data_IF_558132577541
#
_entry.id   IF_558132577541
#
_cell.length_a   1.000
_cell.length_b   1.000
_cell.length_c   1.000
_cell.angle_alpha   90.00
_cell.angle_beta   90.00
_cell.angle_gamma   90.00
#
_symmetry.space_group_name_H-M   'P 1'
#
loop_
_entity.id
_entity.type
_entity.pdbx_description
1 polymer ?
#
# COMPACT_ATOMS: atom_id res chain seq x y z
N UNK A 1 53.96 -12.70 23.57
CA UNK A 1 53.11 -12.71 22.31
C UNK A 1 51.53 -12.99 22.47
N UNK A 2 50.97 -11.66 22.59
CA UNK A 2 50.01 -11.33 22.94
C UNK A 2 48.68 -11.63 21.52
N UNK A 3 48.51 -12.90 21.83
CA UNK A 3 47.89 -12.93 20.11
C UNK A 3 46.26 -12.44 20.59
N UNK A 4 45.88 -11.51 19.64
CA UNK A 4 44.88 -11.39 19.03
C UNK A 4 43.18 -10.64 19.33
N UNK A 5 43.10 -10.50 20.18
CA UNK A 5 41.85 -10.19 20.84
C UNK A 5 41.24 -8.84 20.53
N UNK A 6 41.61 -7.86 19.76
CA UNK A 6 41.07 -7.17 19.06
C UNK A 6 40.77 -7.64 17.80
N UNK A 7 41.40 -8.51 17.06
CA UNK A 7 41.07 -8.64 15.82
C UNK A 7 39.49 -9.38 15.47
N UNK A 8 38.92 -10.15 16.72
CA UNK A 8 37.70 -10.85 17.14
C UNK A 8 36.69 -9.63 17.08
N UNK A 9 36.96 -8.64 18.00
CA UNK A 9 35.92 -7.55 18.96
C UNK A 9 35.55 -6.57 17.40
N UNK A 10 36.60 -6.47 16.62
CA UNK A 10 36.05 -5.66 14.99
C UNK A 10 35.72 -6.22 14.30
N UNK A 11 35.78 -7.64 14.35
CA UNK A 11 34.85 -8.59 13.44
C UNK A 11 33.43 -8.39 13.20
N UNK A 12 32.93 -8.64 14.85
CA UNK A 12 31.95 -8.49 15.69
C UNK A 12 31.34 -7.29 15.37
N UNK A 13 31.57 -6.31 15.56
CA UNK A 13 30.83 -4.99 15.34
C UNK A 13 30.73 -5.17 13.41
N UNK A 14 31.25 -5.47 13.08
CA UNK A 14 30.93 -5.01 11.30
C UNK A 14 29.66 -5.90 10.90
N UNK A 15 29.62 -6.93 11.56
CA UNK A 15 28.42 -7.52 11.39
C UNK A 15 27.25 -7.12 11.66
N UNK A 16 27.19 -6.70 12.97
CA UNK A 16 25.79 -5.89 13.99
C UNK A 16 25.65 -4.99 13.11
N UNK A 17 26.54 -3.96 12.45
CA UNK A 17 26.05 -2.56 11.98
C UNK A 17 25.33 -2.81 10.51
N UNK A 18 25.68 -4.02 9.42
CA UNK A 18 25.15 -4.60 8.07
C UNK A 18 24.16 -5.21 8.18
N UNK A 19 23.73 -6.36 9.67
CA UNK A 19 22.28 -6.55 9.53
C UNK A 19 21.11 -6.55 10.01
N UNK A 20 20.67 -4.88 9.81
CA UNK A 20 18.82 -4.69 9.94
C UNK A 20 18.77 -3.56 9.00
N UNK A 21 19.26 -3.76 8.05
CA UNK A 21 18.14 -3.06 6.79
C UNK A 21 16.63 -3.81 6.91
N UNK A 22 15.90 -3.25 8.02
CA UNK A 22 14.44 -3.55 8.10
C UNK A 22 13.82 -3.65 5.87
N UNK A 23 14.11 -4.61 5.68
CA UNK A 23 13.50 -4.94 4.11
C UNK A 23 12.08 -4.44 4.56
N UNK A 24 11.31 -3.56 3.66
CA UNK A 24 9.77 -3.22 4.06
C UNK A 24 9.01 -4.77 3.92
N UNK A 25 8.13 -5.27 4.59
CA UNK A 25 7.86 -6.50 4.38
C UNK A 25 6.87 -6.08 2.76
N UNK A 26 6.88 -7.18 2.46
CA UNK A 26 5.76 -6.98 1.05
C UNK A 26 4.75 -7.41 2.00
N UNK A 27 3.68 -6.06 1.37
CA UNK A 27 2.44 -5.94 2.46
C UNK A 27 1.76 -7.39 2.08
N UNK A 28 2.07 -8.23 3.24
CA UNK A 28 1.23 -9.47 3.71
C UNK A 28 -0.36 -9.33 4.05
N UNK A 29 -0.71 -9.24 2.60
CA UNK A 29 -2.46 -9.18 2.45
C UNK A 29 -2.98 -10.58 2.58
N UNK A 30 -3.84 -10.92 3.26
CA UNK A 30 -4.21 -11.99 3.57
C UNK A 30 -5.26 -13.12 2.62
N UNK A 31 -5.47 -12.03 1.70
CA UNK A 31 -6.80 -12.57 0.23
C UNK A 31 -6.78 -11.37 -0.54
N UNK A 32 -6.99 -11.82 -1.59
CA UNK A 32 -7.53 -11.01 -2.34
C UNK A 32 -8.93 -10.98 -2.97
N UNK A 33 -9.69 -10.04 -3.01
CA UNK A 33 -10.94 -10.03 -3.18
C UNK A 33 -11.16 -9.63 -4.47
N UNK A 34 -11.75 -10.68 -5.40
CA UNK A 34 -12.15 -10.42 -6.99
C UNK A 34 -13.71 -10.69 -7.36
N UNK A 35 -13.81 -10.00 -9.00
CA UNK A 35 -15.20 -10.35 -9.41
C UNK A 35 -14.83 -10.75 -10.83
N UNK A 36 -16.14 -11.48 -11.15
CA UNK A 36 -15.80 -11.59 -12.61
C UNK A 36 -16.49 -11.12 -14.06
N UNK A 37 -16.62 -9.59 -13.55
CA UNK A 37 -17.43 -9.41 -14.55
C UNK A 37 -16.27 -8.03 -15.31
N UNK A 38 -15.08 -7.96 -14.75
CA UNK A 38 -14.64 -7.02 -15.30
C UNK A 38 -14.37 -6.89 -16.97
N UNK A 39 -14.24 -5.94 -17.46
CA UNK A 39 -13.67 -5.83 -18.88
C UNK A 39 -12.16 -6.50 -19.54
N UNK A 40 -12.18 -7.00 -20.17
CA UNK A 40 -10.91 -7.56 -21.13
C UNK A 40 -9.69 -6.62 -21.41
N UNK A 41 -10.34 -5.89 -21.14
CA UNK A 41 -9.16 -4.76 -21.33
C UNK A 41 -8.64 -3.74 -20.59
N UNK A 42 -7.36 -3.07 -20.81
CA UNK A 42 -6.15 -2.46 -19.82
C UNK A 42 -5.09 -3.72 -19.16
N UNK A 43 -4.29 -3.00 -18.38
CA UNK A 43 -3.48 -3.70 -17.82
C UNK A 43 -3.59 -2.90 -16.18
N UNK A 44 -3.46 -4.55 -14.95
CA UNK A 44 -3.34 -3.94 -13.62
C UNK A 44 -2.25 -3.13 -13.46
N UNK A 45 -2.31 -1.79 -12.46
CA UNK A 45 -1.86 -1.20 -11.70
C UNK A 45 -1.03 -1.76 -10.96
N UNK A 46 0.38 -1.70 -10.27
CA UNK A 46 0.46 -2.17 -8.73
C UNK A 46 -0.32 -1.65 -8.27
N UNK A 47 -0.61 -2.45 -6.44
CA UNK A 47 -1.71 -2.45 -5.76
C UNK A 47 -1.62 -1.46 -4.98
N UNK A 48 -2.35 -0.29 -4.76
CA UNK A 48 -2.14 0.25 -3.39
C UNK A 48 -2.72 -0.04 -2.32
N UNK A 49 -2.11 0.53 -1.38
CA UNK A 49 -2.87 -0.67 0.54
C UNK A 49 -2.60 1.25 1.11
N UNK A 50 -3.72 0.73 1.87
CA UNK A 50 -3.68 1.51 3.18
C UNK A 50 -2.27 2.00 3.84
N UNK A 51 -1.98 3.06 4.70
CA UNK A 51 -0.26 2.77 5.58
C UNK A 51 -0.47 1.85 6.59
N UNK A 52 0.34 1.74 6.92
CA UNK A 52 0.31 0.32 8.31
C UNK A 52 -0.47 0.61 9.52
N UNK A 53 -1.13 0.06 9.88
CA UNK A 53 -2.71 -0.25 10.72
C UNK A 53 -3.65 0.91 10.58
N UNK A 54 -3.40 1.49 9.06
CA UNK A 54 -4.66 1.39 9.21
C UNK A 54 -5.35 0.51 7.79
N UNK A 55 -6.77 0.49 7.80
CA UNK A 55 -7.89 -0.09 6.94
C UNK A 55 -8.77 0.93 6.13
N UNK A 56 -9.02 0.59 4.51
CA UNK A 56 -10.16 0.93 4.26
C UNK A 56 -11.65 0.95 4.15
N UNK A 57 -11.74 2.28 4.49
CA UNK A 57 -13.17 2.68 5.16
C UNK A 57 -14.42 3.10 4.61
N UNK A 58 -14.38 3.71 3.37
CA UNK A 58 -14.67 3.92 2.16
C UNK A 58 -14.32 4.24 1.43
N UNK A 59 -14.71 4.75 -0.04
CA UNK A 59 -14.40 4.96 -1.38
C UNK A 59 -14.74 6.15 -1.61
N UNK A 60 -14.08 6.65 -2.93
CA UNK A 60 -14.66 8.03 -3.76
C UNK A 60 -14.28 7.66 -5.19
N UNK A 61 -15.27 8.09 -6.03
CA UNK A 61 -15.39 7.31 -7.43
C UNK A 61 -14.14 8.61 -8.42
N UNK A 62 -13.99 8.15 -9.62
CA UNK A 62 -13.83 9.88 -10.79
C UNK A 62 -14.68 9.36 -11.61
N UNK A 63 -15.92 9.67 -12.03
CA UNK A 63 -16.43 9.90 -13.11
C UNK A 63 -16.49 11.18 -14.19
N UNK A 64 -17.09 11.00 -15.31
CA UNK A 64 -17.17 11.91 -16.27
C UNK A 64 -18.38 13.13 -15.76
N UNK A 65 -19.10 14.02 -15.58
CA UNK A 65 -19.67 15.26 -15.82
C UNK A 65 -21.49 14.43 -16.71
N UNK A 66 -22.63 14.56 -16.38
CA UNK A 66 -23.40 13.85 -17.03
C UNK A 66 -23.40 14.72 -18.49
N UNK A 67 -23.53 13.57 -19.45
CA UNK A 67 -23.77 14.07 -21.11
C UNK A 67 -24.71 14.56 -21.26
N UNK A 68 -26.13 14.39 -20.66
CA UNK A 68 -27.24 14.84 -20.92
C UNK A 68 -27.99 13.66 -22.62
N UNK A 69 -29.01 14.65 -22.86
CA UNK A 69 -29.55 13.80 -24.59
C UNK A 69 -29.00 14.72 -25.30
N UNK A 70 -28.86 13.71 -26.21
CA UNK A 70 -29.00 12.08 -26.47
C UNK A 70 -27.16 11.28 -26.05
N UNK A 71 -26.66 12.21 -25.32
CA UNK A 71 -24.95 11.56 -24.87
C UNK A 71 -25.06 10.40 -23.91
N UNK A 72 -23.93 9.34 -24.49
CA UNK A 72 -23.50 8.54 -23.39
C UNK A 72 -22.66 9.08 -22.76
N UNK A 73 -22.69 8.45 -21.38
CA UNK A 73 -21.64 8.63 -20.60
C UNK A 73 -20.60 7.78 -20.58
N UNK A 74 -19.53 8.13 -20.29
CA UNK A 74 -18.36 7.21 -20.08
C UNK A 74 -19.04 6.19 -18.23
N UNK A 75 -17.75 5.36 -18.48
CA UNK A 75 -17.82 4.48 -17.58
C UNK A 75 -16.55 4.60 -15.95
N UNK A 76 -16.36 4.62 -15.09
CA UNK A 76 -15.33 4.64 -14.50
C UNK A 76 -14.32 5.28 -14.61
N UNK A 77 -13.56 5.94 -14.10
CA UNK A 77 -12.12 6.44 -14.56
C UNK A 77 -10.87 6.49 -13.67
N UNK A 78 -11.43 5.98 -12.14
CA UNK A 78 -10.45 5.97 -11.08
C UNK A 78 -11.21 5.92 -9.86
N UNK A 79 -10.76 5.13 -8.89
CA UNK A 79 -11.19 4.82 -7.28
C UNK A 79 -10.26 5.74 -6.29
N UNK A 80 -10.90 6.31 -5.57
CA UNK A 80 -10.05 7.10 -4.40
C UNK A 80 -10.45 5.96 -3.15
N UNK A 81 -9.48 5.63 -2.50
CA UNK A 81 -9.99 4.60 -0.72
C UNK A 81 -9.56 5.31 -0.07
N UNK A 82 -10.37 5.68 0.91
CA UNK A 82 -10.39 6.17 2.38
C UNK A 82 -10.05 5.48 3.43
N UNK A 83 -8.70 5.44 4.51
CA UNK A 83 -8.17 5.11 5.27
C UNK A 83 -8.32 5.23 6.86
N UNK A 84 -8.86 4.57 8.08
CA UNK A 84 -8.99 4.97 8.63
C UNK A 84 -8.21 4.15 9.89
N UNK A 85 -7.45 4.61 11.21
CA UNK A 85 -7.15 3.67 11.93
C UNK A 85 -7.81 2.76 12.65
N UNK A 86 -7.43 1.58 13.09
CA UNK A 86 -8.22 0.72 13.50
C UNK A 86 -8.16 1.01 14.89
N UNK A 87 -8.07 2.09 15.57
CA UNK A 87 -8.63 2.60 17.05
C UNK A 87 -9.54 3.78 17.31
N UNK A 88 -10.43 3.01 17.94
CA UNK A 88 -11.45 3.84 17.85
C UNK A 88 -11.44 5.41 18.80
N UNK A 89 -10.37 5.42 19.14
CA UNK A 89 -10.12 7.01 20.36
C UNK A 89 -9.97 7.86 19.33
N UNK A 90 -8.91 7.46 17.85
CA UNK A 90 -8.82 8.77 17.36
C UNK A 90 -9.24 8.66 16.07
N UNK A 91 -10.08 9.21 14.98
CA UNK A 91 -10.54 9.38 13.71
C UNK A 91 -9.23 10.36 13.23
N UNK A 92 -7.87 9.63 12.73
CA UNK A 92 -7.32 9.85 11.50
C UNK A 92 -7.77 9.56 10.30
N UNK A 93 -8.02 10.39 9.74
CA UNK A 93 -8.31 9.93 8.48
C UNK A 93 -7.21 10.26 7.50
N UNK A 94 -7.31 8.94 6.72
CA UNK A 94 -6.08 9.40 5.58
C UNK A 94 -6.51 9.02 4.11
N UNK A 95 -5.96 9.61 3.39
CA UNK A 95 -6.78 9.47 1.84
C UNK A 95 -5.69 8.83 0.86
N UNK A 96 -5.54 7.41 0.49
CA UNK A 96 -4.95 7.21 -0.36
C UNK A 96 -5.07 7.60 -1.44
N UNK A 97 -4.42 7.56 -2.83
CA UNK A 97 -4.92 7.77 -4.29
C UNK A 97 -4.76 6.29 -4.53
N UNK A 98 -5.66 5.78 -5.65
CA UNK A 98 -5.36 4.41 -6.15
C UNK A 98 -5.82 5.29 -7.64
N UNK A 99 -4.78 5.56 -8.11
CA UNK A 99 -5.12 5.91 -9.78
C UNK A 99 -5.31 4.80 -10.78
#
# INVERSE_FOLDING_TARGET
MERGVGAQLFLLLWATCCGHAQANRPSDYGSVINVTNGGPWGDWAWPEMCPDGFFASGFSLKEEPPQGIPGDDTALNGIRLHCLRGNVEHNTHVVGRVE
#
